data_IF_219433535842
#
_entry.id   IF_219433535842
#
_cell.length_a   1.000
_cell.length_b   1.000
_cell.length_c   1.000
_cell.angle_alpha   90.00
_cell.angle_beta   90.00
_cell.angle_gamma   90.00
#
_symmetry.space_group_name_H-M   'P 1'
#
loop_
_entity.id
_entity.type
_entity.pdbx_description
1 polymer ?
#
# COMPACT_ATOMS: atom_id res chain seq x y z
N UNK A 1 -0.65 -28.42 -29.64
CA UNK A 1 -1.50 -27.27 -30.37
C UNK A 1 -0.77 -26.34 -29.98
N UNK A 2 -0.07 -25.30 -31.32
CA UNK A 2 0.06 -23.86 -30.76
C UNK A 2 -1.34 -23.36 -30.50
N UNK A 3 -1.32 -22.45 -28.97
CA UNK A 3 -2.64 -21.61 -29.14
C UNK A 3 -2.15 -20.50 -29.44
N UNK A 4 -3.43 -19.93 -30.45
CA UNK A 4 -3.00 -18.80 -31.19
C UNK A 4 -4.04 -17.79 -30.34
N UNK A 5 -3.28 -16.64 -29.35
CA UNK A 5 -3.75 -15.58 -28.74
C UNK A 5 -3.81 -14.36 -29.69
N UNK A 6 -4.62 -13.45 -29.43
CA UNK A 6 -4.41 -12.45 -30.14
C UNK A 6 -3.89 -11.24 -29.31
N UNK A 7 -3.30 -11.58 -28.10
CA UNK A 7 -2.80 -10.11 -27.20
C UNK A 7 -2.57 -10.95 -25.85
N UNK A 8 -2.02 -10.19 -25.28
CA UNK A 8 -1.68 -10.61 -23.80
C UNK A 8 -1.98 -9.34 -23.21
N UNK A 9 -2.58 -9.87 -21.81
CA UNK A 9 -2.34 -9.00 -20.83
C UNK A 9 -1.56 -9.32 -19.48
N UNK A 10 -0.63 -8.75 -19.31
CA UNK A 10 -0.05 -8.53 -18.25
C UNK A 10 -0.18 -8.45 -16.97
N UNK A 11 -0.74 -9.21 -15.77
CA UNK A 11 -0.87 -8.85 -14.38
C UNK A 11 0.62 -8.57 -14.05
N UNK A 12 1.45 -8.08 -13.52
CA UNK A 12 2.44 -8.77 -13.19
C UNK A 12 3.32 -7.42 -12.19
N UNK A 13 4.00 -8.52 -11.21
CA UNK A 13 5.14 -7.57 -10.44
C UNK A 13 6.66 -7.77 -10.56
N UNK A 14 6.92 -8.83 -11.46
CA UNK A 14 8.13 -9.06 -11.89
C UNK A 14 8.49 -7.85 -13.62
N UNK A 15 9.62 -6.99 -13.43
CA UNK A 15 10.29 -7.03 -14.07
C UNK A 15 11.53 -6.95 -14.38
N UNK A 16 11.79 -8.03 -14.43
CA UNK A 16 13.31 -8.72 -14.69
C UNK A 16 13.55 -8.01 -15.99
N UNK A 17 14.66 -7.89 -16.34
CA UNK A 17 15.62 -7.67 -17.78
C UNK A 17 14.81 -8.75 -18.83
N UNK A 18 14.79 -10.31 -18.81
CA UNK A 18 14.65 -11.06 -19.31
C UNK A 18 13.09 -11.18 -19.59
N UNK A 19 11.93 -10.58 -18.67
CA UNK A 19 10.93 -10.38 -19.14
C UNK A 19 10.59 -9.14 -19.69
N UNK A 20 11.11 -8.71 -19.61
CA UNK A 20 10.92 -7.06 -20.18
C UNK A 20 11.31 -7.23 -21.88
N UNK A 21 12.52 -7.96 -22.26
CA UNK A 21 13.04 -8.82 -23.18
C UNK A 21 11.83 -9.31 -24.28
N UNK A 22 11.57 -10.50 -23.49
CA UNK A 22 10.39 -11.07 -24.38
C UNK A 22 9.08 -11.30 -24.56
N UNK A 23 8.59 -10.01 -23.48
CA UNK A 23 7.08 -8.96 -23.64
C UNK A 23 7.66 -8.24 -24.73
N UNK A 24 8.67 -7.25 -25.43
CA UNK A 24 8.73 -6.68 -26.79
C UNK A 24 9.10 -7.30 -27.50
N UNK A 25 9.83 -8.22 -27.43
CA UNK A 25 9.75 -9.22 -29.23
C UNK A 25 8.68 -10.19 -29.09
N UNK A 26 7.46 -10.03 -28.68
CA UNK A 26 6.01 -10.40 -28.56
C UNK A 26 5.40 -9.80 -29.81
N UNK A 27 5.04 -10.84 -30.44
CA UNK A 27 4.53 -10.82 -32.33
C UNK A 27 2.91 -10.15 -31.90
N UNK A 28 2.50 -10.19 -30.62
CA UNK A 28 1.42 -9.77 -30.32
C UNK A 28 1.08 -8.85 -29.40
N UNK A 29 0.04 -7.36 -29.75
CA UNK A 29 -0.23 -6.91 -28.35
C UNK A 29 0.01 -7.33 -27.23
N UNK A 30 0.87 -6.48 -26.10
CA UNK A 30 0.71 -6.67 -24.96
C UNK A 30 0.83 -5.19 -24.43
N UNK A 31 -0.25 -5.54 -23.11
CA UNK A 31 -0.86 -4.58 -22.19
C UNK A 31 -0.35 -5.01 -20.75
N UNK A 32 0.65 -4.43 -20.21
CA UNK A 32 0.78 -4.57 -18.66
C UNK A 32 -0.63 -3.69 -17.73
N UNK A 33 -0.86 -4.71 -16.57
CA UNK A 33 -1.90 -3.74 -15.38
C UNK A 33 -0.75 -4.00 -13.96
N UNK A 34 -0.95 -2.80 -13.31
CA UNK A 34 -0.97 -3.02 -11.70
C UNK A 34 0.31 -1.96 -11.58
N UNK A 35 1.53 -1.94 -12.67
CA UNK A 35 2.61 -1.38 -12.48
C UNK A 35 3.24 -0.55 -13.91
N UNK A 36 3.94 0.23 -13.94
CA UNK A 36 4.09 1.22 -15.03
C UNK A 36 5.42 0.21 -15.47
N UNK A 37 5.60 -0.19 -17.15
CA UNK A 37 6.33 -0.82 -17.15
C UNK A 37 6.98 -0.37 -18.54
N UNK A 38 8.23 0.30 -18.74
CA UNK A 38 9.33 0.62 -19.97
C UNK A 38 8.53 0.27 -21.09
N UNK A 39 8.68 1.38 -22.02
CA UNK A 39 8.28 1.21 -23.34
C UNK A 39 6.84 0.30 -23.46
N UNK A 40 5.94 -0.06 -22.85
CA UNK A 40 4.46 -1.44 -23.19
C UNK A 40 3.40 -0.16 -22.72
N UNK A 41 2.60 -0.29 -23.66
CA UNK A 41 1.10 0.07 -22.81
C UNK A 41 1.21 -0.28 -21.56
N UNK A 42 0.59 0.28 -20.58
CA UNK A 42 0.24 -0.19 -19.07
C UNK A 42 -1.05 0.56 -18.82
N UNK A 43 -1.82 0.00 -17.49
CA UNK A 43 -2.76 0.56 -16.72
C UNK A 43 -2.25 0.55 -15.48
N UNK A 44 -2.02 1.55 -14.67
CA UNK A 44 -1.58 1.61 -13.34
C UNK A 44 -2.22 2.41 -12.14
N UNK A 45 -2.21 2.44 -10.95
CA UNK A 45 -2.55 2.93 -10.50
C UNK A 45 -1.49 4.39 -9.64
N UNK A 46 -2.08 5.44 -9.72
CA UNK A 46 -1.28 6.27 -8.94
C UNK A 46 -0.85 5.97 -7.17
N UNK A 47 0.22 5.34 -7.09
CA UNK A 47 0.14 4.34 -5.65
C UNK A 47 0.46 5.14 -5.00
N UNK A 48 1.69 6.46 -5.21
CA UNK A 48 2.45 7.68 -4.75
C UNK A 48 1.39 8.32 -4.23
N UNK A 49 0.19 8.64 -4.95
CA UNK A 49 -0.29 9.91 -4.60
C UNK A 49 -1.74 9.52 -3.64
N UNK A 50 -2.09 8.15 -3.81
CA UNK A 50 -3.23 7.54 -3.36
C UNK A 50 -2.24 7.08 -2.11
N UNK A 51 -1.12 6.95 -1.44
CA UNK A 51 -0.38 6.88 -0.08
C UNK A 51 -0.41 8.46 0.36
N UNK A 52 0.10 9.29 -0.31
CA UNK A 52 -0.23 10.22 -0.01
C UNK A 52 -1.27 11.38 0.71
N UNK A 53 -2.46 10.91 -0.58
CA UNK A 53 -3.86 11.57 0.08
C UNK A 53 -4.29 10.82 1.63
N UNK A 54 -4.25 9.82 1.35
CA UNK A 54 -4.45 9.10 2.74
C UNK A 54 -4.01 9.31 4.26
N UNK A 55 -2.04 9.54 3.77
CA UNK A 55 -1.68 10.17 4.78
C UNK A 55 -2.38 11.55 5.15
N UNK A 56 -2.50 12.56 4.42
CA UNK A 56 -2.89 13.87 4.66
C UNK A 56 -4.12 13.84 5.43
N UNK A 57 -4.92 13.36 5.11
CA UNK A 57 -6.31 12.84 5.73
C UNK A 57 -6.22 12.29 7.10
N UNK A 58 -4.91 11.65 7.82
CA UNK A 58 -5.35 11.51 9.18
C UNK A 58 -4.02 12.51 9.79
N UNK A 59 -3.02 13.29 8.84
CA UNK A 59 -2.44 15.09 9.20
C UNK A 59 -3.57 15.65 9.70
N UNK A 60 -4.89 15.61 8.76
CA UNK A 60 -5.69 16.92 9.05
C UNK A 60 -6.71 16.65 10.28
N UNK A 61 -6.57 15.45 10.32
CA UNK A 61 -7.76 14.75 11.64
C UNK A 61 -6.52 14.98 13.03
N UNK A 62 -5.87 15.95 13.01
CA UNK A 62 -4.30 15.86 13.92
C UNK A 62 -3.41 14.60 14.30
N UNK A 63 -3.42 13.61 13.39
CA UNK A 63 -2.44 12.68 14.16
C UNK A 63 -0.78 12.78 13.50
N UNK A 64 0.08 12.95 14.13
CA UNK A 64 1.46 13.34 13.70
C UNK A 64 2.29 11.98 13.91
N UNK A 65 2.37 10.98 14.97
CA UNK A 65 3.06 10.11 14.65
C UNK A 65 2.67 8.70 14.10
N UNK A 66 2.96 8.74 12.70
CA UNK A 66 2.58 7.88 11.86
C UNK A 66 3.38 7.11 11.32
N UNK A 67 2.79 5.68 11.17
CA UNK A 67 4.08 4.64 11.28
C UNK A 67 3.11 3.90 9.79
N UNK A 68 4.32 3.45 9.25
CA UNK A 68 3.93 2.52 7.73
C UNK A 68 4.26 1.20 7.56
N UNK A 69 3.17 0.60 7.29
CA UNK A 69 3.04 -0.87 7.20
C UNK A 69 3.04 -1.00 5.95
N UNK A 70 4.55 -1.41 4.95
CA UNK A 70 4.93 -1.67 3.46
C UNK A 70 4.89 -3.21 2.95
N UNK A 71 4.88 -2.97 1.81
CA UNK A 71 5.38 -4.19 0.65
C UNK A 71 6.84 -4.39 0.54
N UNK A 72 7.60 -5.08 -0.21
CA UNK A 72 9.09 -5.42 -0.01
C UNK A 72 9.43 -3.91 -0.86
N UNK A 73 10.26 -3.61 -0.68
CA UNK A 73 11.48 -2.32 -1.29
C UNK A 73 11.73 -2.84 -2.47
N UNK A 74 12.07 -3.82 -3.20
CA UNK A 74 11.96 -3.97 -4.16
C UNK A 74 10.76 -4.00 -5.64
N UNK A 75 9.53 -3.89 -5.15
CA UNK A 75 8.21 -3.78 -5.52
C UNK A 75 7.93 -2.07 -5.89
N UNK A 76 8.32 -1.41 -7.14
CA UNK A 76 8.39 -0.28 -7.72
C UNK A 76 6.96 0.79 -7.06
N UNK A 77 5.82 -0.47 -7.03
CA UNK A 77 4.10 0.00 -6.40
C UNK A 77 4.06 0.29 -5.42
N UNK A 78 4.17 -0.90 -4.86
CA UNK A 78 3.56 -1.37 -3.36
C UNK A 78 4.55 -0.74 -2.20
N UNK A 79 5.58 -1.09 -2.37
CA UNK A 79 6.89 -1.18 -1.39
C UNK A 79 7.23 0.68 -1.68
N UNK A 80 7.96 0.68 -2.90
CA UNK A 80 8.73 1.92 -3.00
C UNK A 80 7.69 3.36 -3.76
N UNK A 81 6.60 2.95 -4.23
CA UNK A 81 5.87 4.52 -4.69
C UNK A 81 4.56 5.36 -3.22
N UNK A 82 4.28 3.91 -2.43
CA UNK A 82 3.39 4.22 -1.16
C UNK A 82 4.22 4.79 -0.09
N UNK A 83 5.07 4.13 0.19
CA UNK A 83 5.86 4.63 0.97
C UNK A 83 6.41 5.95 0.60
N UNK A 84 6.90 6.38 -0.50
CA UNK A 84 7.01 7.85 -0.64
C UNK A 84 5.92 8.50 -0.62
N UNK A 85 4.94 8.48 -1.00
CA UNK A 85 3.67 9.04 -0.48
C UNK A 85 3.33 9.43 0.52
N UNK A 86 3.22 8.52 1.81
CA UNK A 86 3.42 8.64 2.87
C UNK A 86 4.22 9.74 3.30
N UNK A 87 5.82 9.35 2.95
CA UNK A 87 6.93 10.38 3.09
C UNK A 87 6.86 11.92 2.67
N UNK A 88 6.13 11.90 1.24
CA UNK A 88 5.64 13.28 0.78
C UNK A 88 5.10 14.37 1.56
N UNK A 89 3.30 13.62 2.22
CA UNK A 89 2.51 14.04 3.07
C UNK A 89 3.42 14.87 4.35
N UNK A 90 4.59 14.17 4.94
CA UNK A 90 4.69 14.12 6.33
C UNK A 90 5.81 15.28 5.54
N UNK A 91 6.36 15.51 5.04
CA UNK A 91 7.22 16.49 4.33
C UNK A 91 6.57 17.81 4.25
N UNK A 92 5.35 17.71 3.75
CA UNK A 92 4.30 18.85 3.51
C UNK A 92 3.89 19.46 4.68
N UNK A 93 4.33 19.10 5.84
CA UNK A 93 3.59 19.63 7.26
C UNK A 93 5.04 19.99 8.17
N UNK A 94 5.86 19.32 7.51
CA UNK A 94 7.21 19.67 8.14
C UNK A 94 7.69 18.48 9.06
N UNK A 95 6.94 17.61 9.09
CA UNK A 95 7.45 16.28 9.95
C UNK A 95 8.37 15.52 9.31
N UNK A 96 8.96 14.82 10.24
CA UNK A 96 10.68 14.08 9.69
C UNK A 96 10.10 12.83 8.79
N UNK A 97 10.23 13.26 7.87
CA UNK A 97 9.75 12.10 6.72
C UNK A 97 10.72 10.95 6.51
N UNK A 98 12.00 10.87 6.98
CA UNK A 98 13.05 10.21 6.90
C UNK A 98 13.56 9.44 7.81
N UNK A 99 12.85 9.52 8.98
CA UNK A 99 12.78 9.04 10.53
C UNK A 99 11.44 8.24 10.38
N UNK A 100 10.09 8.12 9.32
CA UNK A 100 9.34 7.32 9.01
C UNK A 100 9.63 5.90 10.13
N UNK A 101 8.95 5.69 10.49
CA UNK A 101 8.73 3.93 11.67
C UNK A 101 7.90 3.29 10.87
N UNK A 102 8.39 2.42 9.84
CA UNK A 102 7.91 1.07 9.33
C UNK A 102 8.18 -0.41 9.32
N UNK A 103 7.42 -1.31 8.96
CA UNK A 103 7.78 -2.76 8.82
C UNK A 103 7.53 -3.02 7.03
N UNK A 104 7.95 -4.26 7.17
CA UNK A 104 7.49 -4.96 5.91
C UNK A 104 6.85 -6.01 5.97
N UNK A 105 5.52 -6.27 5.22
CA UNK A 105 5.27 -8.02 5.14
C UNK A 105 5.87 -8.47 4.07
N UNK A 106 5.71 -10.08 4.49
CA UNK A 106 6.66 -10.66 3.07
C UNK A 106 5.23 -11.11 2.64
N UNK A 107 3.75 -11.05 3.04
CA UNK A 107 2.98 -11.23 1.76
C UNK A 107 1.67 -10.01 2.36
N UNK A 108 0.63 -9.62 1.54
CA UNK A 108 -0.18 -8.64 2.19
C UNK A 108 -1.42 -9.48 2.84
N UNK A 109 -1.32 -10.37 3.57
CA UNK A 109 -2.03 -11.00 4.51
C UNK A 109 -2.14 -10.15 5.64
N UNK A 110 -3.36 -10.73 6.43
CA UNK A 110 -3.71 -10.46 7.67
C UNK A 110 -2.78 -10.62 8.36
N UNK A 111 -2.35 -11.52 8.76
CA UNK A 111 -1.28 -12.70 9.47
C UNK A 111 -0.07 -11.83 9.56
N UNK A 112 0.82 -11.00 8.31
CA UNK A 112 1.50 -10.48 8.09
C UNK A 112 1.45 -8.72 8.95
N UNK A 113 0.02 -8.39 8.33
CA UNK A 113 -0.62 -7.24 9.21
C UNK A 113 -0.21 -6.91 10.52
N UNK A 114 -0.72 -8.50 11.27
CA UNK A 114 -0.58 -8.48 12.91
C UNK A 114 0.57 -8.15 13.24
N UNK A 115 1.96 -9.14 12.64
CA UNK A 115 2.53 -9.09 12.80
C UNK A 115 3.68 -8.27 12.69
N UNK A 116 3.45 -7.02 11.74
CA UNK A 116 4.15 -5.86 11.55
C UNK A 116 3.62 -4.89 12.43
N UNK A 117 2.45 -5.03 12.94
CA UNK A 117 1.78 -4.21 13.74
C UNK A 117 2.14 -3.94 15.03
N UNK A 118 2.50 -5.09 15.83
CA UNK A 118 3.19 -5.97 17.00
C UNK A 118 4.35 -5.29 16.87
N UNK A 119 5.23 -5.19 16.09
CA UNK A 119 6.48 -4.77 15.65
C UNK A 119 6.68 -3.37 15.87
N UNK A 120 5.82 -2.83 15.57
CA UNK A 120 5.47 -1.23 15.58
C UNK A 120 5.00 -0.54 16.97
N UNK A 121 4.38 -1.12 16.93
CA UNK A 121 3.50 -0.69 18.54
C UNK A 121 4.63 -1.07 19.72
N UNK A 122 5.49 -1.99 19.72
CA UNK A 122 6.55 -2.22 20.69
C UNK A 122 7.58 -0.97 20.15
N UNK A 123 7.77 -0.85 19.23
CA UNK A 123 9.20 0.45 19.02
C UNK A 123 8.17 1.62 19.15
N UNK A 124 7.20 2.32 18.75
CA UNK A 124 6.29 3.29 18.85
C UNK A 124 5.57 3.29 19.75
N UNK A 125 5.06 3.10 20.79
CA UNK A 125 3.74 3.19 21.27
C UNK A 125 3.19 4.28 21.61
N UNK A 126 3.45 5.56 21.08
CA UNK A 126 3.07 6.58 21.18
C UNK A 126 2.24 7.05 19.64
N UNK A 127 2.68 5.85 18.82
CA UNK A 127 1.75 5.72 17.06
C UNK A 127 0.18 6.39 17.87
N UNK A 128 -0.02 7.72 16.55
CA UNK A 128 -1.45 7.80 16.48
C UNK A 128 -1.59 8.00 15.14
N UNK A 129 -1.11 7.20 13.69
CA UNK A 129 -1.58 7.19 12.70
C UNK A 129 -0.43 5.85 11.93
N UNK A 130 -1.96 4.75 11.46
CA UNK A 130 -1.00 3.60 10.67
C UNK A 130 -1.60 3.61 9.40
N UNK A 131 -0.70 3.73 8.43
CA UNK A 131 -0.85 3.53 6.79
C UNK A 131 -0.39 1.98 6.40
N UNK A 132 -1.36 1.52 6.21
CA UNK A 132 -0.88 0.13 5.39
C UNK A 132 -1.14 0.07 3.71
N UNK A 133 -0.13 -0.37 3.37
CA UNK A 133 0.07 -0.97 1.66
C UNK A 133 -1.23 -1.96 1.55
N UNK A 134 -2.17 -2.48 1.43
CA UNK A 134 -3.24 -3.08 1.71
C UNK A 134 -4.43 -2.81 2.73
N UNK A 135 -5.36 -2.80 2.12
CA UNK A 135 -6.48 -3.24 3.36
C UNK A 135 -6.81 -4.33 4.01
N UNK A 136 -6.15 -5.41 3.79
CA UNK A 136 -6.05 -6.87 4.33
C UNK A 136 -5.03 -6.57 5.02
N UNK A 137 -3.69 -6.11 4.93
CA UNK A 137 -2.60 -5.67 5.95
C UNK A 137 -3.44 -4.90 7.46
N UNK A 138 -4.33 -3.96 6.83
CA UNK A 138 -4.65 -3.05 8.10
C UNK A 138 -5.82 -3.83 8.73
N UNK A 139 -6.52 -5.20 8.29
CA UNK A 139 -7.69 -5.93 9.17
C UNK A 139 -6.32 -6.48 10.05
N UNK A 140 -5.41 -6.95 10.10
CA UNK A 140 -4.21 -7.72 10.70
C UNK A 140 -3.52 -6.62 11.65
N UNK A 141 -3.39 -5.56 11.73
CA UNK A 141 -3.29 -4.29 12.04
C UNK A 141 -4.23 -4.14 13.33
N UNK A 142 -5.62 -3.49 12.51
CA UNK A 142 -6.13 -3.89 13.61
C UNK A 142 -6.87 -4.38 14.94
N UNK A 143 -6.58 -5.96 14.61
CA UNK A 143 -6.70 -6.75 15.54
C UNK A 143 -5.83 -6.36 16.44
N UNK A 144 -4.53 -5.73 16.20
CA UNK A 144 -3.37 -5.71 17.71
C UNK A 144 -3.92 -4.21 18.16
N UNK A 145 -4.02 -3.52 17.41
CA UNK A 145 -4.48 -1.93 18.21
C UNK A 145 -5.69 -2.66 19.20
N UNK A 146 -6.90 -2.91 18.84
CA UNK A 146 -7.83 -3.39 19.27
C UNK A 146 -8.00 -4.10 20.69
N UNK A 147 -6.04 -5.41 20.63
CA UNK A 147 -6.20 -5.59 21.48
C UNK A 147 -5.04 -4.88 22.61
N UNK A 148 -4.55 -3.84 22.03
CA UNK A 148 -4.01 -3.12 23.13
C UNK A 148 -4.83 -1.77 23.66
N UNK A 149 -6.09 -2.48 23.45
CA UNK A 149 -6.96 -1.01 23.82
C UNK A 149 -6.78 0.10 23.10
N UNK A 150 -5.97 0.40 22.12
CA UNK A 150 -6.85 1.54 21.11
C UNK A 150 -7.62 1.80 20.37
N UNK A 151 -8.67 2.42 20.11
CA UNK A 151 -9.89 3.42 19.93
C UNK A 151 -9.31 3.30 18.73
N UNK A 152 -9.32 2.59 17.25
CA UNK A 152 -9.33 3.10 15.95
C UNK A 152 -10.34 3.98 15.95
N UNK A 153 -10.00 5.28 15.01
CA UNK A 153 -10.71 6.00 14.53
C UNK A 153 -11.04 7.52 15.80
N UNK A 154 -10.58 7.13 16.77
CA UNK A 154 -10.56 7.74 18.26
C UNK A 154 -8.87 8.32 18.79
N UNK A 155 -8.35 7.33 18.91
CA UNK A 155 -7.16 7.48 19.61
C UNK A 155 -5.63 7.43 18.41
N UNK A 156 -6.15 6.51 17.09
CA UNK A 156 -4.70 6.30 16.16
C UNK A 156 -6.33 5.98 14.27
N UNK A 157 -5.64 6.29 13.93
CA UNK A 157 -6.01 6.72 12.25
C UNK A 157 -5.25 5.25 12.23
N UNK A 158 -6.15 4.49 11.37
CA UNK A 158 -5.71 3.42 10.56
C UNK A 158 -6.15 3.29 9.31
N UNK A 159 -5.50 3.11 8.21
CA UNK A 159 -5.92 3.52 6.34
C UNK A 159 -5.31 1.80 6.03
N UNK A 160 -5.77 1.23 4.88
CA UNK A 160 -5.28 1.10 3.94
C UNK A 160 -5.53 1.34 2.49
N UNK A 161 -5.36 0.28 1.28
CA UNK A 161 -5.39 0.83 -0.17
C UNK A 161 -6.14 -0.27 -0.63
N UNK A 162 -6.89 0.00 -1.25
CA UNK A 162 -7.77 -1.33 -2.16
C UNK A 162 -9.24 -1.17 -2.29
N UNK A 163 -10.13 -0.60 -1.57
CA UNK A 163 -11.50 -0.22 -0.98
C UNK A 163 -12.08 -1.92 -1.06
N UNK A 164 -11.49 -2.42 0.12
CA UNK A 164 -11.50 -4.11 0.55
C UNK A 164 -13.25 -4.05 0.69
N UNK A 165 -14.33 -4.55 0.40
CA UNK A 165 -15.82 -4.42 0.86
C UNK A 165 -15.56 -4.79 2.29
N UNK A 166 -14.67 -5.10 2.79
CA UNK A 166 -14.71 -5.67 4.17
C UNK A 166 -14.62 -4.40 4.86
N UNK A 167 -13.61 -3.40 4.59
CA UNK A 167 -13.51 -2.05 4.89
C UNK A 167 -15.05 -1.43 6.11
N UNK A 168 -16.11 -1.87 5.19
CA UNK A 168 -17.46 -1.35 5.11
C UNK A 168 -17.96 -1.63 6.49
N UNK A 169 -17.92 -2.99 6.73
CA UNK A 169 -18.86 -3.47 7.59
C UNK A 169 -17.70 -3.79 8.72
N UNK A 170 -16.49 -3.72 8.80
CA UNK A 170 -15.80 -3.33 10.03
C UNK A 170 -16.05 -2.09 10.95
N UNK A 171 -16.16 -2.16 11.72
CA UNK A 171 -16.10 -1.20 12.84
C UNK A 171 -14.96 -1.34 13.71
N UNK A 172 -14.37 0.69 13.99
CA UNK A 172 -14.67 1.42 13.19
C UNK A 172 -13.89 1.33 12.07
N UNK A 173 -14.74 1.92 11.00
CA UNK A 173 -14.53 2.06 9.53
C UNK A 173 -12.75 2.15 9.10
N UNK A 174 -12.63 1.57 8.26
CA UNK A 174 -11.19 2.38 7.93
C UNK A 174 -11.43 3.26 7.03
N UNK A 175 -9.97 4.07 6.92
CA UNK A 175 -10.03 5.12 5.61
C UNK A 175 -9.16 4.53 4.77
N UNK A 176 -10.34 4.36 3.96
CA UNK A 176 -9.73 3.64 2.92
C UNK A 176 -9.63 4.23 1.23
N UNK A 177 -9.06 4.29 0.27
CA UNK A 177 -8.86 5.14 -1.54
C UNK A 177 -9.19 3.45 -2.15
N UNK A 178 -10.45 3.86 -2.90
CA UNK A 178 -10.52 2.91 -4.03
C UNK A 178 -9.05 3.18 -5.02
N UNK A 179 -8.68 1.95 -5.49
CA UNK A 179 -7.55 1.68 -5.92
C UNK A 179 -7.61 2.42 -7.64
N UNK A 180 -9.12 2.15 -7.80
CA UNK A 180 -8.93 3.03 -9.44
C UNK A 180 -10.25 3.70 -9.48
N UNK A 181 -10.12 4.57 -10.18
CA UNK A 181 -11.20 5.54 -10.92
C UNK A 181 -10.93 5.32 -12.58
N UNK A 182 -11.21 4.96 -12.71
CA UNK A 182 -11.61 4.74 -14.60
C UNK A 182 -11.97 6.33 -14.79
#
# INVERSE_FOLDING_TARGET
QRNHVAGIILLGYDSSPQLCKALKDCRVPVVVTGQRFADLPCVYNDDRSAARDLTRKMLEHGRKNIVYIGGSEQDAATGIARRQGVQDALREVGLNADGLPRAYCAAFSMEEGHRCMEELLARCPQLDGVVCVTDTVAFGALRVLRAAGRRVGEDVGLAGIGDNWAGKVVEPGLYHRPGYRG
#
